data_IF_510496745054
#
_entry.id   IF_510496745054
#
_cell.length_a   1.000
_cell.length_b   1.000
_cell.length_c   1.000
_cell.angle_alpha   90.00
_cell.angle_beta   90.00
_cell.angle_gamma   90.00
#
_symmetry.space_group_name_H-M   'P 1'
#
loop_
_entity.id
_entity.type
_entity.pdbx_description
1 polymer ?
#
# COMPACT_ATOMS: atom_id res chain seq x y z
N UNK A 1 6.14 -14.15 -20.81
CA UNK A 1 6.56 -12.74 -20.24
C UNK A 1 6.18 -12.50 -18.44
N UNK A 2 7.38 -12.09 -17.80
CA UNK A 2 6.97 -11.89 -16.68
C UNK A 2 6.60 -10.63 -16.06
N UNK A 3 5.72 -10.19 -15.31
CA UNK A 3 5.49 -9.13 -14.92
C UNK A 3 6.56 -8.78 -13.69
N UNK A 4 6.80 -7.42 -14.49
CA UNK A 4 7.93 -7.22 -13.53
C UNK A 4 7.53 -6.07 -12.14
N UNK A 5 6.38 -5.88 -12.15
CA UNK A 5 6.02 -4.92 -10.41
C UNK A 5 6.58 -3.88 -10.31
N UNK A 6 6.64 -3.37 -11.42
CA UNK A 6 7.82 -1.67 -11.36
C UNK A 6 7.26 -0.82 -10.93
N UNK A 7 4.76 -0.82 -10.98
CA UNK A 7 3.90 0.04 -10.61
C UNK A 7 3.54 -0.69 -9.11
N UNK A 8 4.26 -0.67 -7.86
CA UNK A 8 3.60 -1.10 -6.48
C UNK A 8 2.71 -0.16 -5.85
N UNK A 9 2.74 -0.18 -5.04
CA UNK A 9 1.83 0.56 -4.27
C UNK A 9 2.44 1.97 -3.73
N UNK A 10 3.37 2.01 -3.64
CA UNK A 10 4.07 3.52 -3.69
C UNK A 10 3.64 4.58 -5.32
N UNK A 11 4.08 4.02 -6.05
CA UNK A 11 3.86 4.74 -7.96
C UNK A 11 2.31 4.33 -7.69
N UNK A 12 1.27 4.06 -7.54
CA UNK A 12 0.08 4.03 -7.53
C UNK A 12 -0.97 4.94 -6.31
N UNK A 13 0.30 4.97 -4.91
CA UNK A 13 -0.31 6.40 -4.02
C UNK A 13 0.35 7.55 -4.72
N UNK A 14 1.36 7.75 -5.65
CA UNK A 14 1.90 8.75 -6.35
C UNK A 14 1.21 9.28 -7.73
N UNK A 15 0.27 7.96 -8.39
CA UNK A 15 -0.78 8.83 -8.96
C UNK A 15 -1.82 9.55 -8.37
N UNK A 16 -2.60 8.69 -7.67
CA UNK A 16 -3.52 9.22 -6.90
C UNK A 16 -3.13 10.94 -6.37
N UNK A 17 -2.19 10.75 -5.84
CA UNK A 17 -1.73 12.99 -5.52
C UNK A 17 -1.84 13.19 -6.90
N UNK A 18 -1.26 12.98 -7.74
CA UNK A 18 -1.24 14.08 -9.08
C UNK A 18 -2.42 13.71 -9.77
N UNK A 19 -3.29 13.00 -9.47
CA UNK A 19 -4.97 13.07 -9.69
C UNK A 19 -5.56 13.77 -9.57
N UNK A 20 -5.47 13.78 -8.00
CA UNK A 20 -6.49 13.75 -6.79
C UNK A 20 -7.67 13.03 -6.61
N UNK A 21 -7.15 11.68 -6.66
CA UNK A 21 -8.07 10.69 -6.64
C UNK A 21 -8.10 9.82 -5.13
N UNK A 22 -9.20 9.37 -4.60
CA UNK A 22 -9.18 8.70 -3.85
C UNK A 22 -8.53 7.10 -3.72
N UNK A 23 -8.05 5.98 -2.45
CA UNK A 23 -7.78 4.83 -3.12
C UNK A 23 -8.85 3.93 -2.86
N UNK A 24 -8.94 3.29 -3.73
CA UNK A 24 -9.61 1.82 -3.67
C UNK A 24 -8.55 0.60 -3.80
N UNK A 25 -8.52 -0.03 -2.54
CA UNK A 25 -7.09 -1.39 -2.69
C UNK A 25 -8.14 -2.57 -2.63
N UNK A 26 -7.60 -3.44 -3.51
CA UNK A 26 -8.37 -5.09 -4.27
C UNK A 26 -7.58 -5.39 -3.10
N UNK A 27 -7.99 -6.35 -1.81
CA UNK A 27 -6.97 -7.63 -1.36
C UNK A 27 -7.42 -8.54 -2.13
N UNK A 28 -6.53 -8.94 -2.14
CA UNK A 28 -5.82 -10.64 -2.63
C UNK A 28 -6.69 -11.84 -1.48
N UNK A 29 -7.76 -12.32 -1.89
CA UNK A 29 -8.47 -13.22 -1.33
C UNK A 29 -8.26 -15.04 -2.25
N UNK A 30 -7.82 -14.81 -3.14
CA UNK A 30 -7.81 -16.40 -4.00
C UNK A 30 -6.93 -16.92 -3.54
N UNK A 31 -5.24 -15.92 -3.43
CA UNK A 31 -3.85 -16.83 -3.20
C UNK A 31 -3.27 -16.26 -2.12
N UNK A 32 -3.59 -15.05 -1.69
CA UNK A 32 -3.31 -14.66 -0.34
C UNK A 32 -3.98 -14.67 1.07
N UNK A 33 -2.65 -15.23 1.69
CA UNK A 33 -3.96 -15.36 3.18
C UNK A 33 -4.41 -13.96 3.58
N UNK A 34 -5.13 -14.18 4.67
CA UNK A 34 -5.53 -12.72 5.87
C UNK A 34 -4.63 -12.20 6.24
N UNK A 35 -3.67 -12.82 7.16
CA UNK A 35 -2.33 -12.39 7.28
C UNK A 35 -1.54 -11.20 5.95
N UNK A 36 -1.10 -11.62 4.99
CA UNK A 36 -0.55 -10.64 3.67
C UNK A 36 -1.60 -9.56 3.94
N UNK A 37 -3.09 -9.37 3.70
CA UNK A 37 -3.76 -8.53 3.31
C UNK A 37 -3.54 -7.07 4.78
N UNK A 38 -3.74 -8.06 6.32
CA UNK A 38 -3.74 -7.14 7.34
C UNK A 38 -2.46 -6.76 7.54
N UNK A 39 -1.51 -7.67 6.85
CA UNK A 39 0.17 -6.31 7.23
C UNK A 39 0.40 -5.71 6.18
N UNK A 40 -0.46 -5.50 4.58
CA UNK A 40 -0.26 -4.48 3.48
C UNK A 40 -0.92 -3.54 4.08
N UNK A 41 -2.41 -3.82 4.83
CA UNK A 41 -3.07 -2.56 5.79
C UNK A 41 -2.58 -1.93 6.52
N UNK A 42 -1.85 -2.39 7.32
CA UNK A 42 -0.82 -2.09 8.46
C UNK A 42 0.47 -1.05 7.90
N UNK A 43 0.90 -1.68 6.42
CA UNK A 43 2.01 -0.83 5.75
C UNK A 43 1.48 0.74 5.41
N UNK A 44 0.65 0.23 4.62
CA UNK A 44 -0.43 1.40 4.23
C UNK A 44 -0.35 2.84 5.60
N UNK A 45 -1.44 2.05 6.21
CA UNK A 45 -2.04 2.93 7.28
C UNK A 45 -1.56 3.39 8.85
N UNK A 46 -0.49 2.41 9.24
CA UNK A 46 0.25 2.63 10.41
C UNK A 46 0.79 3.60 10.97
N UNK A 47 0.45 4.56 11.66
CA UNK A 47 1.13 5.47 12.36
C UNK A 47 3.09 5.21 12.57
N UNK A 48 3.14 4.48 13.20
CA UNK A 48 4.63 3.62 13.67
C UNK A 48 4.44 2.30 13.64
N UNK A 49 5.47 1.37 14.16
CA UNK A 49 5.25 -0.08 13.67
C UNK A 49 6.30 -1.02 12.84
N UNK A 50 6.62 -1.67 12.70
CA UNK A 50 7.98 -1.87 11.79
C UNK A 50 7.64 -1.93 10.44
N UNK A 51 6.66 -2.49 10.12
CA UNK A 51 6.47 -1.69 8.89
C UNK A 51 5.78 -0.08 8.74
N UNK A 52 5.34 0.64 9.18
CA UNK A 52 5.34 1.99 9.01
C UNK A 52 6.88 2.47 8.75
N UNK A 53 8.05 1.83 9.86
CA UNK A 53 9.19 2.22 9.46
C UNK A 53 9.91 1.23 7.70
N UNK A 54 9.14 0.64 7.41
CA UNK A 54 9.29 0.10 6.61
C UNK A 54 9.08 0.86 5.28
N UNK A 55 7.55 1.02 5.47
CA UNK A 55 7.08 2.63 4.50
C UNK A 55 8.09 3.82 4.70
N UNK A 56 8.37 3.87 5.42
CA UNK A 56 9.79 5.46 5.52
C UNK A 56 10.65 4.73 5.20
N UNK A 57 11.69 3.74 4.73
CA UNK A 57 12.45 3.24 4.51
C UNK A 57 12.65 3.60 2.95
N UNK A 58 11.14 2.48 2.46
CA UNK A 58 11.02 2.71 0.91
C UNK A 58 10.25 4.60 0.35
N UNK A 59 10.66 5.37 1.43
CA UNK A 59 10.68 7.05 0.66
C UNK A 59 9.55 7.32 1.10
N UNK A 60 8.47 6.80 2.15
CA UNK A 60 6.95 7.63 2.51
C UNK A 60 6.88 7.50 3.98
N UNK A 61 7.00 8.70 4.74
CA UNK A 61 7.32 8.74 5.91
C UNK A 61 5.79 8.28 6.39
N UNK A 62 4.72 9.17 5.97
CA UNK A 62 3.26 9.43 6.47
C UNK A 62 2.52 8.39 6.18
N UNK A 63 1.50 7.94 7.13
CA UNK A 63 0.49 7.14 6.56
C UNK A 63 -0.26 7.20 5.61
N UNK A 64 -0.93 6.52 4.62
CA UNK A 64 -2.01 7.06 3.59
C UNK A 64 -3.29 6.30 4.03
N UNK A 65 -4.45 7.21 3.60
CA UNK A 65 -5.79 7.33 3.84
C UNK A 65 -6.46 6.35 2.86
N UNK A 66 -6.57 4.77 3.11
CA UNK A 66 -7.33 3.80 2.72
C UNK A 66 -8.85 4.00 3.16
N UNK A 67 -9.18 4.78 2.16
CA UNK A 67 -10.74 4.83 2.40
C UNK A 67 -11.55 3.44 2.17
N UNK A 68 -11.20 2.88 1.43
CA UNK A 68 -11.97 1.31 0.86
C UNK A 68 -10.97 0.51 0.59
N UNK A 69 -10.91 -1.12 0.90
CA UNK A 69 -10.48 -1.93 0.58
C UNK A 69 -11.74 -3.38 0.46
#
# INVERSE_FOLDING_TARGET
MTEPNTVGTHEFFELLRQVGAEAYIAGNVGGGSPQEMAEWVEYMTAPAGSLAEERAKNGHKEPWAVPYF
#
